data_IF_061161000510
#
_entry.id   IF_061161000510
#
_cell.length_a   1.000
_cell.length_b   1.000
_cell.length_c   1.000
_cell.angle_alpha   90.00
_cell.angle_beta   90.00
_cell.angle_gamma   90.00
#
_symmetry.space_group_name_H-M   'P 1'
#
loop_
_entity.id
_entity.type
_entity.pdbx_description
1 polymer ?
#
# COMPACT_ATOMS: atom_id res chain seq x y z
N UNK A 1 15.20 -39.09 -55.36
CA UNK A 1 15.42 -37.53 -54.61
C UNK A 1 14.63 -37.05 -54.07
N UNK A 2 13.50 -37.66 -53.57
CA UNK A 2 12.47 -37.00 -52.44
C UNK A 2 12.69 -37.35 -51.20
N UNK A 3 13.32 -38.58 -50.26
CA UNK A 3 13.93 -38.47 -49.22
C UNK A 3 14.65 -37.49 -48.51
N UNK A 4 15.56 -36.97 -49.24
CA UNK A 4 16.70 -35.43 -48.76
C UNK A 4 15.55 -34.54 -48.29
N UNK A 5 14.37 -34.41 -49.08
CA UNK A 5 13.31 -32.85 -48.73
C UNK A 5 12.35 -33.60 -47.29
N UNK A 6 12.25 -34.41 -46.91
CA UNK A 6 11.63 -34.88 -45.60
C UNK A 6 11.99 -34.49 -44.39
N UNK A 7 13.57 -35.16 -44.33
CA UNK A 7 14.90 -34.73 -43.28
C UNK A 7 14.47 -33.42 -43.00
N UNK A 8 15.13 -32.64 -44.13
CA UNK A 8 14.88 -31.02 -44.07
C UNK A 8 13.50 -30.14 -43.12
N UNK A 9 12.43 -30.81 -44.07
CA UNK A 9 11.31 -30.23 -42.85
C UNK A 9 11.05 -30.86 -42.21
N UNK A 10 11.23 -31.71 -41.59
CA UNK A 10 11.43 -32.04 -40.24
C UNK A 10 12.25 -31.73 -38.90
N UNK A 11 13.12 -30.98 -39.78
CA UNK A 11 14.41 -30.43 -38.62
C UNK A 11 13.61 -28.86 -38.67
N UNK A 12 13.47 -28.60 -39.38
CA UNK A 12 13.16 -27.26 -39.62
C UNK A 12 11.68 -27.10 -38.38
N UNK A 13 10.42 -27.91 -38.29
CA UNK A 13 9.66 -27.91 -37.77
C UNK A 13 9.80 -28.32 -36.19
N UNK A 14 10.92 -29.29 -35.89
CA UNK A 14 11.26 -29.63 -34.56
C UNK A 14 12.03 -28.46 -33.94
N UNK A 15 12.76 -27.62 -34.55
CA UNK A 15 13.69 -26.60 -34.01
C UNK A 15 12.51 -25.13 -33.91
N UNK A 16 11.39 -25.29 -34.84
CA UNK A 16 10.50 -24.35 -34.70
C UNK A 16 9.64 -24.72 -33.39
N UNK A 17 9.21 -26.52 -32.98
CA UNK A 17 8.88 -26.59 -31.73
C UNK A 17 9.38 -26.09 -30.56
N UNK A 18 10.62 -26.04 -30.70
CA UNK A 18 11.85 -26.18 -29.92
C UNK A 18 12.16 -24.12 -29.02
N UNK A 19 11.97 -23.63 -30.18
CA UNK A 19 11.58 -21.84 -30.27
C UNK A 19 10.66 -21.56 -29.87
N UNK A 20 9.48 -22.23 -30.33
CA UNK A 20 8.07 -21.94 -29.63
C UNK A 20 7.72 -22.29 -28.24
N UNK A 21 8.35 -22.25 -27.43
CA UNK A 21 8.05 -23.99 -26.29
C UNK A 21 8.60 -23.09 -25.03
N UNK A 22 9.68 -21.72 -25.31
CA UNK A 22 9.97 -20.96 -23.67
C UNK A 22 10.18 -19.46 -24.37
N UNK A 23 9.61 -18.94 -24.76
CA UNK A 23 8.90 -17.38 -24.06
C UNK A 23 8.21 -17.33 -22.94
N UNK A 24 8.89 -17.77 -21.98
CA UNK A 24 8.36 -17.30 -20.82
C UNK A 24 8.27 -16.00 -20.77
N UNK A 25 7.10 -15.65 -21.11
CA UNK A 25 6.18 -14.41 -21.02
C UNK A 25 6.70 -14.05 -19.42
N UNK A 26 7.07 -13.43 -19.42
CA UNK A 26 8.19 -12.94 -17.71
C UNK A 26 7.34 -11.58 -17.78
N UNK A 27 5.71 -11.81 -17.76
CA UNK A 27 4.81 -11.23 -17.34
C UNK A 27 5.39 -10.20 -15.69
N UNK A 28 5.74 -9.52 -15.64
CA UNK A 28 6.41 -8.50 -14.49
C UNK A 28 5.79 -8.86 -13.41
N UNK A 29 5.52 -10.43 -12.39
CA UNK A 29 5.16 -10.25 -11.37
C UNK A 29 5.33 -9.07 -10.34
N UNK A 30 4.07 -8.19 -10.96
CA UNK A 30 3.51 -6.94 -9.79
C UNK A 30 3.35 -7.76 -8.13
N UNK A 31 4.35 -8.17 -7.74
CA UNK A 31 4.36 -8.10 -6.39
C UNK A 31 3.66 -7.02 -5.81
N UNK A 32 2.30 -7.38 -5.35
CA UNK A 32 1.19 -6.52 -4.53
C UNK A 32 2.36 -6.46 -3.27
N UNK A 33 1.48 -5.37 -2.00
CA UNK A 33 1.81 -5.42 -1.26
C UNK A 33 1.82 -6.33 -0.05
N UNK A 34 0.75 -7.32 -0.62
CA UNK A 34 -0.37 -8.58 -0.15
C UNK A 34 1.10 -9.50 -0.16
N UNK A 35 2.34 -9.39 -0.29
CA UNK A 35 3.93 -10.00 -0.40
C UNK A 35 4.18 -9.76 0.41
N UNK A 36 4.27 -8.49 0.99
CA UNK A 36 4.80 -8.00 2.53
C UNK A 36 3.71 -7.99 3.54
N UNK A 37 2.69 -7.80 3.45
CA UNK A 37 1.72 -7.52 4.52
C UNK A 37 0.36 -8.39 3.64
N UNK A 38 0.35 -9.49 4.89
CA UNK A 38 -0.34 -10.38 4.46
C UNK A 38 -1.89 -10.34 5.19
N UNK A 39 -3.10 -10.56 4.83
CA UNK A 39 -4.32 -10.34 5.91
C UNK A 39 -3.96 -10.39 7.28
N UNK A 40 -3.43 -11.85 7.38
CA UNK A 40 -3.70 -12.04 8.63
C UNK A 40 -2.43 -11.30 9.58
N UNK A 41 -1.39 -10.66 8.79
CA UNK A 41 -0.22 -9.82 9.67
C UNK A 41 -1.10 -8.34 9.49
N UNK A 42 -2.32 -7.73 8.98
CA UNK A 42 -2.98 -6.49 9.09
C UNK A 42 -3.92 -6.46 10.47
N UNK A 43 -4.10 -7.83 9.98
CA UNK A 43 -5.41 -7.92 11.16
C UNK A 43 -4.76 -8.09 12.82
N UNK A 44 -3.30 -8.98 12.66
CA UNK A 44 -2.57 -8.51 14.15
C UNK A 44 -2.31 -7.31 14.18
N UNK A 45 -1.49 -6.77 13.40
CA UNK A 45 -1.49 -5.41 13.56
C UNK A 45 -2.51 -4.59 14.24
N UNK A 46 -3.21 -4.86 13.64
CA UNK A 46 -4.61 -3.32 14.05
C UNK A 46 -5.69 -4.58 14.94
N UNK A 47 -4.95 -5.21 15.72
CA UNK A 47 -6.19 -6.46 16.23
C UNK A 47 -7.61 -5.62 17.07
N UNK A 48 -7.26 -4.10 17.41
CA UNK A 48 -8.58 -3.71 18.04
C UNK A 48 -9.73 -2.72 17.11
N UNK A 49 -9.28 -2.40 16.23
CA UNK A 49 -9.44 -1.55 14.87
C UNK A 49 -11.33 -1.64 14.56
N UNK A 50 -11.48 -2.87 14.83
CA UNK A 50 -13.20 -3.26 14.79
C UNK A 50 -14.05 -3.57 16.04
N UNK A 51 -13.10 -2.89 17.17
CA UNK A 51 -14.03 -2.97 18.42
C UNK A 51 -14.93 -2.17 18.34
N UNK A 52 -16.06 -2.81 19.14
CA UNK A 52 -17.35 -1.67 19.63
C UNK A 52 -17.15 -0.16 20.02
N UNK A 53 -15.97 -0.09 20.99
CA UNK A 53 -15.33 1.37 21.19
C UNK A 53 -14.67 2.41 20.28
N UNK A 54 -14.51 1.40 19.04
CA UNK A 54 -14.11 2.06 18.01
C UNK A 54 -14.63 3.43 17.00
N UNK A 55 -15.01 4.35 16.59
CA UNK A 55 -16.10 5.02 15.91
C UNK A 55 -15.34 4.43 14.46
N UNK A 56 -14.71 4.21 13.89
CA UNK A 56 -14.25 3.34 13.12
C UNK A 56 -14.19 2.26 12.51
N UNK A 57 -15.24 1.40 12.82
CA UNK A 57 -15.35 -0.17 13.28
C UNK A 57 -15.83 -0.28 11.95
N UNK A 58 -15.38 -1.28 11.24
CA UNK A 58 -15.04 -1.95 9.92
C UNK A 58 -14.84 -0.69 8.16
N UNK A 59 -14.42 0.42 8.88
CA UNK A 59 -14.35 1.28 7.51
C UNK A 59 -12.74 0.79 6.86
N UNK A 60 -11.74 0.31 8.43
CA UNK A 60 -10.54 0.17 7.63
C UNK A 60 -10.53 -1.33 7.27
N UNK A 61 -10.29 -1.81 5.82
CA UNK A 61 -10.43 -3.18 5.60
C UNK A 61 -9.06 -3.49 4.90
N UNK A 62 -9.08 -5.10 5.13
CA UNK A 62 -7.48 -5.20 4.14
C UNK A 62 -7.74 -5.06 2.58
N UNK A 63 -8.80 -5.29 1.90
CA UNK A 63 -8.88 -5.01 0.84
C UNK A 63 -9.10 -3.32 0.37
N UNK A 64 -9.43 -2.47 0.93
CA UNK A 64 -8.99 -1.35 0.62
C UNK A 64 -7.46 -0.72 1.06
N UNK A 65 -7.05 -1.48 1.87
CA UNK A 65 -5.59 -1.38 2.04
C UNK A 65 -5.06 -1.51 0.75
N UNK A 66 -4.94 -3.10 0.76
CA UNK A 66 -4.74 -3.49 -1.20
C UNK A 66 -5.32 -2.71 -2.05
N UNK A 67 -5.89 -1.99 -1.91
CA UNK A 67 -6.41 -0.96 -3.55
C UNK A 67 -5.84 0.38 -2.96
N UNK A 68 -6.09 0.75 -2.40
CA UNK A 68 -5.18 1.94 -1.58
C UNK A 68 -3.38 1.53 -2.53
N UNK A 69 -2.80 0.96 -1.97
CA UNK A 69 -1.46 0.47 -1.76
C UNK A 69 -1.02 0.53 -4.02
N UNK A 70 -2.39 0.07 -4.83
CA UNK A 70 -2.33 0.18 -6.71
C UNK A 70 -1.74 1.37 -6.91
N UNK A 71 -2.87 2.85 -5.79
CA UNK A 71 -2.21 4.06 -6.44
C UNK A 71 -0.69 4.29 -6.24
N UNK A 72 0.00 3.54 -5.69
CA UNK A 72 0.95 4.17 -5.42
C UNK A 72 2.26 2.84 -5.70
N UNK A 73 2.48 2.37 -7.09
CA UNK A 73 3.44 1.62 -7.15
C UNK A 73 4.52 1.36 -7.19
N UNK A 74 5.23 2.70 -6.05
CA UNK A 74 6.48 2.53 -5.74
C UNK A 74 6.48 2.18 -4.26
N UNK A 75 5.54 1.95 -3.61
CA UNK A 75 5.19 1.53 -2.01
C UNK A 75 5.26 0.24 -1.71
N UNK A 76 6.34 0.20 -0.62
CA UNK A 76 6.99 -1.03 -0.29
C UNK A 76 7.44 -1.93 -1.53
N UNK A 77 8.24 -1.52 -2.90
CA UNK A 77 8.66 -2.07 -3.52
C UNK A 77 10.31 -1.19 -4.08
N UNK A 78 10.65 -0.38 -3.20
CA UNK A 78 12.07 -0.01 -2.94
C UNK A 78 13.15 -0.33 -2.51
N UNK A 79 14.34 -0.91 -2.96
CA UNK A 79 15.64 -1.56 -2.02
C UNK A 79 15.53 -2.93 -1.61
N UNK A 80 15.73 -2.86 -0.62
CA UNK A 80 16.18 -4.38 -0.10
C UNK A 80 14.75 -5.30 0.41
N UNK A 81 14.87 -6.50 0.70
CA UNK A 81 13.66 -7.31 1.70
C UNK A 81 13.56 -6.32 2.59
N UNK A 82 14.09 -6.06 3.63
CA UNK A 82 14.67 -5.10 4.56
C UNK A 82 14.06 -3.64 4.42
N UNK A 83 14.55 -2.91 3.37
CA UNK A 83 13.97 -1.92 3.72
C UNK A 83 12.74 -1.29 3.00
N UNK A 84 12.02 -2.84 2.52
CA UNK A 84 10.94 -2.60 2.03
C UNK A 84 9.80 -3.10 2.94
N UNK A 85 10.09 -4.18 3.33
CA UNK A 85 9.68 -4.32 4.95
C UNK A 85 9.50 -3.08 6.20
N UNK A 86 10.89 -2.39 6.05
CA UNK A 86 10.33 -1.09 7.15
C UNK A 86 9.79 0.35 6.57
N UNK A 87 10.02 0.17 4.84
CA UNK A 87 9.30 1.44 4.60
C UNK A 87 7.51 1.11 5.18
N UNK A 88 7.46 0.02 4.82
CA UNK A 88 5.51 -0.88 4.98
C UNK A 88 5.69 -0.46 6.50
N UNK A 89 6.86 -0.76 7.65
CA UNK A 89 6.06 -1.06 8.91
C UNK A 89 5.92 1.00 9.22
N UNK A 90 6.60 1.55 9.34
CA UNK A 90 7.01 3.02 9.34
C UNK A 90 6.04 3.30 8.67
N UNK A 91 5.40 3.07 7.14
CA UNK A 91 3.81 3.99 7.39
C UNK A 91 3.01 3.31 8.10
N UNK A 92 2.88 1.69 8.34
CA UNK A 92 1.73 1.30 9.41
C UNK A 92 1.70 1.61 10.73
N UNK A 93 2.73 2.38 11.18
CA UNK A 93 3.16 3.08 12.89
C UNK A 93 2.66 4.15 12.55
N UNK A 94 3.18 4.98 11.48
CA UNK A 94 2.49 6.12 11.60
C UNK A 94 0.56 6.36 11.53
N UNK A 95 -0.09 5.83 10.50
CA UNK A 95 -1.14 5.82 10.25
C UNK A 95 -1.75 5.12 11.67
N UNK A 96 -1.58 3.98 12.23
CA UNK A 96 -1.90 3.54 13.52
C UNK A 96 -1.72 4.97 14.80
N UNK A 97 -0.34 5.50 14.94
CA UNK A 97 -0.48 6.46 15.92
C UNK A 97 -1.86 7.51 15.78
N UNK A 98 -1.60 8.17 14.49
CA UNK A 98 -2.31 9.43 13.95
C UNK A 98 -4.21 9.04 14.12
N UNK A 99 -4.53 7.57 14.20
CA UNK A 99 -5.35 6.80 14.65
C UNK A 99 -6.05 6.57 15.80
N UNK A 100 -5.25 6.36 16.79
CA UNK A 100 -5.10 5.32 17.80
C UNK A 100 -6.14 5.88 18.74
N UNK A 101 -6.90 4.68 19.13
CA UNK A 101 -8.13 4.61 20.21
C UNK A 101 -6.67 3.95 21.68
N UNK A 102 -5.62 3.97 21.67
CA UNK A 102 -5.07 3.25 22.73
C UNK A 102 -4.85 4.21 23.81
N UNK A 103 -4.61 3.63 24.83
CA UNK A 103 -4.32 4.11 26.26
C UNK A 103 -3.70 3.45 27.28
N UNK A 104 -2.84 3.99 28.05
CA UNK A 104 -1.73 3.45 29.05
C UNK A 104 -2.00 2.05 29.14
N UNK A 105 -3.30 2.02 29.69
CA UNK A 105 -3.08 0.56 30.12
C UNK A 105 -4.51 -0.51 29.00
N UNK A 106 -4.48 -0.04 27.83
CA UNK A 106 -5.66 -0.51 27.17
C UNK A 106 -4.98 -2.48 26.83
N UNK A 107 -6.28 -2.86 26.35
CA UNK A 107 -6.18 -4.35 26.35
C UNK A 107 -4.92 -4.75 25.30
N UNK A 108 -3.85 -5.59 25.22
CA UNK A 108 -2.88 -5.96 24.50
C UNK A 108 -2.07 -4.71 23.86
N UNK A 109 -1.87 -3.46 24.59
CA UNK A 109 -1.04 -2.39 24.85
C UNK A 109 -1.87 -1.37 24.08
N UNK A 110 -1.32 -0.56 23.71
CA UNK A 110 -1.64 1.15 23.44
C UNK A 110 -1.64 1.30 21.98
N UNK A 111 -0.79 0.40 21.42
CA UNK A 111 -0.10 -0.07 20.39
C UNK A 111 -1.04 -1.13 19.47
N UNK A 112 -1.40 -1.82 19.93
CA UNK A 112 -2.66 -2.66 19.32
C UNK A 112 -3.88 -1.69 18.52
N UNK A 113 -3.98 -0.62 19.05
CA UNK A 113 -5.27 0.04 19.05
C UNK A 113 -5.47 1.06 17.79
N UNK A 114 -4.55 0.83 17.37
CA UNK A 114 -4.29 2.01 15.47
C UNK A 114 -5.70 1.45 14.73
N UNK A 115 -5.90 2.38 13.76
CA UNK A 115 -7.16 2.57 13.04
C UNK A 115 -8.51 2.41 13.46
N UNK A 116 -8.81 3.16 15.11
CA UNK A 116 -9.78 3.40 16.05
C UNK A 116 -10.51 4.49 15.53
N UNK A 117 -10.22 5.76 14.74
CA UNK A 117 -10.52 6.40 14.19
C UNK A 117 -10.27 7.14 12.74
N UNK A 118 -11.46 7.51 12.22
CA UNK A 118 -11.49 8.18 10.39
C UNK A 118 -11.02 8.98 10.12
N UNK A 119 -11.07 10.09 11.05
CA UNK A 119 -11.46 11.37 11.18
C UNK A 119 -11.42 11.67 12.96
N UNK A 120 -10.54 13.61 12.85
CA UNK A 120 -10.02 13.96 13.84
C UNK A 120 -11.67 14.35 14.71
N UNK A 121 -11.11 14.02 16.02
CA UNK A 121 -12.07 14.30 17.29
C UNK A 121 -12.31 15.58 17.52
N UNK A 122 -13.49 16.78 17.56
CA UNK A 122 -13.77 18.09 17.67
C UNK A 122 -12.24 18.95 17.26
N UNK A 123 -12.67 18.39 16.00
CA UNK A 123 -11.77 20.02 15.62
C UNK A 123 -11.82 21.25 15.97
N UNK A 124 -10.44 22.00 16.21
CA UNK A 124 -10.45 23.12 16.07
C UNK A 124 -10.60 24.25 15.40
N UNK A 125 -10.46 24.31 13.89
CA UNK A 125 -10.68 24.50 12.63
C UNK A 125 -11.24 23.80 11.80
N UNK A 126 -11.34 24.51 10.58
CA UNK A 126 -11.74 23.70 9.32
C UNK A 126 -10.85 23.94 8.74
N UNK A 127 -9.35 24.22 8.63
CA UNK A 127 -7.88 24.03 8.39
C UNK A 127 -8.22 24.40 6.81
N UNK A 128 -9.01 25.30 6.26
CA UNK A 128 -8.57 26.53 5.57
C UNK A 128 -7.94 27.49 5.29
N UNK A 129 -7.09 27.16 4.07
CA UNK A 129 -5.86 28.14 4.13
C UNK A 129 -6.25 28.77 2.87
N UNK A 130 -6.96 29.86 3.02
CA UNK A 130 -7.59 30.88 2.08
C UNK A 130 -6.64 31.31 0.86
N UNK A 131 -5.01 31.82 1.32
CA UNK A 131 -4.22 31.96 0.44
C UNK A 131 -3.93 30.91 -0.75
N UNK A 132 -3.74 29.62 -0.51
CA UNK A 132 -3.41 28.66 -1.36
C UNK A 132 -4.44 28.70 -2.68
N UNK A 133 -4.10 29.34 -3.47
CA UNK A 133 -5.16 29.55 -4.98
C UNK A 133 -4.85 28.28 -5.57
N UNK A 134 -4.01 27.47 -5.32
CA UNK A 134 -3.84 26.19 -5.83
C UNK A 134 -5.10 24.70 -5.59
N UNK A 135 -5.35 24.78 -4.48
CA UNK A 135 -6.68 23.84 -3.57
C UNK A 135 -7.65 24.68 -3.77
N UNK A 136 -8.41 24.89 -4.96
CA UNK A 136 -9.96 25.13 -4.68
C UNK A 136 -10.47 24.91 -3.70
N UNK A 137 -10.73 25.15 -2.81
CA UNK A 137 -11.80 25.11 -1.28
C UNK A 137 -12.97 24.79 -1.75
N UNK A 138 -13.50 23.89 -1.55
CA UNK A 138 -14.84 23.08 -1.67
C UNK A 138 -15.87 23.84 -0.74
N UNK A 139 -16.38 24.37 -0.91
CA UNK A 139 -17.32 25.50 0.09
C UNK A 139 -18.63 24.51 1.05
N UNK A 140 -18.00 24.61 2.79
CA UNK A 140 -18.82 23.59 3.31
C UNK A 140 -18.14 22.46 3.75
N UNK A 141 -16.63 21.51 3.30
CA UNK A 141 -16.24 20.30 3.47
C UNK A 141 -14.79 20.95 4.57
N UNK A 142 -14.89 20.39 5.33
CA UNK A 142 -13.67 20.03 6.75
C UNK A 142 -12.69 19.54 5.92
N UNK A 143 -11.37 20.37 5.80
CA UNK A 143 -10.42 19.58 5.12
C UNK A 143 -9.78 18.63 5.96
N UNK A 144 -9.82 18.55 7.29
CA UNK A 144 -9.44 17.31 7.99
C UNK A 144 -9.30 16.26 7.36
N UNK A 145 -10.60 15.58 6.42
CA UNK A 145 -10.72 14.45 5.62
C UNK A 145 -9.57 14.18 5.05
N UNK A 146 -8.53 15.96 3.93
CA UNK A 146 -7.54 15.86 3.56
C UNK A 146 -6.61 15.46 4.30
N UNK A 147 -5.96 16.20 5.40
CA UNK A 147 -5.12 16.02 6.70
C UNK A 147 -4.75 14.82 6.84
N UNK A 148 -5.44 14.10 7.17
CA UNK A 148 -5.05 12.56 8.09
C UNK A 148 -4.73 11.68 6.57
N UNK A 149 -5.58 12.05 4.92
CA UNK A 149 -4.69 11.03 4.44
C UNK A 149 -3.57 12.23 3.64
N UNK A 150 -3.53 13.49 4.12
CA UNK A 150 -2.57 14.22 3.24
C UNK A 150 -1.31 14.05 3.98
N UNK A 151 -0.98 13.85 4.72
CA UNK A 151 0.15 13.80 6.06
C UNK A 151 0.77 12.46 6.03
N UNK A 152 -0.50 11.11 5.78
CA UNK A 152 -0.27 10.11 5.56
C UNK A 152 0.87 10.17 3.94
N UNK A 153 0.07 10.28 2.74
CA UNK A 153 0.76 10.90 1.66
C UNK A 153 1.65 11.26 1.60
N UNK A 154 1.98 12.71 2.28
CA UNK A 154 2.83 13.44 2.41
C UNK A 154 4.35 13.10 3.42
N UNK A 155 4.24 12.35 4.06
CA UNK A 155 5.04 11.27 4.59
C UNK A 155 5.42 10.09 3.45
N UNK A 156 4.91 9.37 1.92
CA UNK A 156 4.79 8.60 0.96
C UNK A 156 5.82 10.12 -0.17
N UNK A 157 5.50 10.99 -0.14
CA UNK A 157 5.98 11.85 -0.54
C UNK A 157 8.23 12.58 -0.25
N UNK A 158 7.88 11.89 1.21
CA UNK A 158 8.95 12.31 1.79
C UNK A 158 9.60 10.89 1.68
N UNK A 159 9.47 9.95 1.72
CA UNK A 159 9.95 8.61 1.79
C UNK A 159 10.79 8.47 0.57
N UNK A 160 9.80 8.59 -0.77
CA UNK A 160 10.23 8.41 -2.04
C UNK A 160 11.00 9.65 -2.61
N UNK A 161 11.54 10.93 -1.37
CA UNK A 161 12.48 11.72 -1.86
C UNK A 161 13.87 11.54 -1.39
N UNK A 162 14.13 10.36 -0.39
CA UNK A 162 15.37 9.61 0.17
C UNK A 162 15.43 8.31 -0.71
N UNK A 163 16.19 8.73 -1.60
CA UNK A 163 17.00 7.93 -2.80
C UNK A 163 18.37 7.66 -2.30
N UNK A 164 18.79 6.76 -1.64
CA UNK A 164 20.06 5.91 -1.47
C UNK A 164 21.46 7.19 -1.80
N UNK A 165 21.37 8.25 -0.58
CA UNK A 165 23.13 8.81 -0.79
C UNK A 165 23.88 8.10 0.45
N UNK A 166 24.78 7.78 -0.10
CA UNK A 166 26.27 7.66 0.10
C UNK A 166 26.34 6.96 1.96
#
# INVERSE_FOLDING_TARGET
MASSAYAFLSFVFYTIFLSFGSYKAEARRFNDISSLVSKGLFDSIFLHKDNNACPAKGFYTYNSFIQASRCFPQFGRTGSSITRKREVAAFLAQISHETTGGWATAPDGPFAWGLCFKEEVSPQSSYCDSSKHSMAMLSGQILQRKRTYSTIMELQLWTSRQGPGI
#
